data_IF_080858142947
#
_entry.id   IF_080858142947
#
_cell.length_a   1.000
_cell.length_b   1.000
_cell.length_c   1.000
_cell.angle_alpha   90.00
_cell.angle_beta   90.00
_cell.angle_gamma   90.00
#
_symmetry.space_group_name_H-M   'P 1'
#
loop_
_entity.id
_entity.type
_entity.pdbx_description
1 polymer ?
#
# COMPACT_ATOMS: atom_id res chain seq x y z
N UNK A 1 -27.45 72.38 -42.91
CA UNK A 1 -27.19 71.72 -41.68
C UNK A 1 -27.72 70.96 -40.58
N UNK A 2 -29.42 70.78 -41.27
CA UNK A 2 -30.10 70.58 -40.10
C UNK A 2 -29.92 68.93 -40.24
N UNK A 3 -29.62 68.33 -41.30
CA UNK A 3 -29.28 66.54 -41.41
C UNK A 3 -28.83 65.84 -41.01
N UNK A 4 -27.37 66.59 -40.37
CA UNK A 4 -26.73 66.28 -39.95
C UNK A 4 -26.34 66.07 -38.78
N UNK A 5 -27.18 66.61 -37.92
CA UNK A 5 -27.62 66.86 -36.14
C UNK A 5 -28.57 65.56 -36.52
N UNK A 6 -29.58 65.41 -36.91
CA UNK A 6 -30.62 64.30 -36.80
C UNK A 6 -29.85 63.07 -36.74
N UNK A 7 -28.78 62.49 -37.34
CA UNK A 7 -27.88 61.64 -37.50
C UNK A 7 -27.30 60.88 -36.24
N UNK A 8 -27.10 62.01 -35.79
CA UNK A 8 -26.19 61.88 -34.18
C UNK A 8 -27.14 61.62 -33.47
N UNK A 9 -27.88 62.12 -32.95
CA UNK A 9 -28.47 61.89 -32.47
C UNK A 9 -29.49 60.53 -32.30
N UNK A 10 -29.46 59.98 -32.99
CA UNK A 10 -30.62 58.24 -33.38
C UNK A 10 -29.14 57.34 -32.77
N UNK A 11 -28.14 57.98 -34.07
CA UNK A 11 -26.78 56.69 -33.38
C UNK A 11 -26.39 56.70 -31.69
N UNK A 12 -26.87 57.98 -31.23
CA UNK A 12 -26.37 57.83 -29.61
C UNK A 12 -27.43 57.40 -28.26
N UNK A 13 -28.34 57.26 -28.64
CA UNK A 13 -29.70 56.14 -28.39
C UNK A 13 -30.06 54.92 -28.81
N UNK A 14 -29.11 54.46 -29.81
CA UNK A 14 -29.34 53.37 -30.89
C UNK A 14 -28.03 52.56 -29.43
N UNK A 15 -26.65 53.28 -29.81
CA UNK A 15 -25.46 52.75 -28.56
C UNK A 15 -26.12 52.63 -27.08
N UNK A 16 -26.58 53.80 -26.76
CA UNK A 16 -27.62 53.68 -25.51
C UNK A 16 -28.35 52.64 -24.36
N UNK A 17 -28.99 52.32 -25.95
CA UNK A 17 -30.22 51.18 -25.64
C UNK A 17 -29.19 49.75 -25.47
N UNK A 18 -28.20 49.66 -26.62
CA UNK A 18 -27.56 48.58 -26.44
C UNK A 18 -25.98 48.25 -25.31
N UNK A 19 -26.10 49.52 -24.71
CA UNK A 19 -25.14 49.18 -23.41
C UNK A 19 -26.02 48.46 -22.47
N UNK A 20 -27.62 49.20 -22.01
CA UNK A 20 -28.24 49.16 -21.04
C UNK A 20 -28.48 47.52 -21.57
N UNK A 21 -28.79 47.40 -22.99
CA UNK A 21 -28.91 45.34 -23.20
C UNK A 21 -28.08 44.15 -22.91
N UNK A 22 -26.71 44.90 -22.78
CA UNK A 22 -25.77 44.11 -22.65
C UNK A 22 -25.48 44.23 -21.16
N UNK A 23 -26.14 45.28 -19.74
CA UNK A 23 -25.90 45.10 -18.28
C UNK A 23 -27.01 44.81 -18.16
N UNK A 24 -28.01 44.33 -18.44
CA UNK A 24 -29.51 43.62 -18.52
C UNK A 24 -29.45 42.50 -18.34
N UNK A 25 -27.95 41.86 -18.87
CA UNK A 25 -27.73 40.18 -19.43
C UNK A 25 -27.47 40.24 -18.17
N UNK A 26 -27.78 38.94 -17.29
CA UNK A 26 -27.01 38.72 -15.75
C UNK A 26 -25.93 37.64 -16.31
N UNK A 27 -25.19 37.95 -16.22
CA UNK A 27 -23.74 36.86 -16.23
C UNK A 27 -23.83 35.87 -15.25
N UNK A 28 -24.57 34.74 -15.26
CA UNK A 28 -24.90 34.00 -14.00
C UNK A 28 -25.51 32.69 -14.46
N UNK A 29 -25.87 32.18 -15.74
CA UNK A 29 -26.95 30.65 -15.51
C UNK A 29 -25.88 29.68 -15.76
N UNK A 30 -24.24 29.67 -16.43
CA UNK A 30 -23.46 28.86 -16.75
C UNK A 30 -22.59 28.54 -15.38
N UNK A 31 -22.20 29.72 -14.29
CA UNK A 31 -21.89 29.41 -12.73
C UNK A 31 -22.36 28.96 -11.91
N UNK A 32 -23.23 29.59 -11.59
CA UNK A 32 -24.53 28.59 -11.24
C UNK A 32 -24.90 26.92 -10.83
N UNK A 33 -24.58 26.81 -12.53
CA UNK A 33 -24.70 25.27 -12.92
C UNK A 33 -23.60 24.26 -12.13
N UNK A 34 -22.77 25.09 -12.74
CA UNK A 34 -21.31 24.54 -12.08
C UNK A 34 -20.85 24.21 -10.52
N UNK A 35 -21.08 25.01 -10.24
CA UNK A 35 -21.43 25.63 -8.46
C UNK A 35 -21.98 24.27 -7.81
N UNK A 36 -23.56 23.79 -8.21
CA UNK A 36 -24.58 23.37 -7.61
C UNK A 36 -23.75 22.02 -7.84
N UNK A 37 -23.48 21.71 -9.56
CA UNK A 37 -22.74 19.90 -9.86
C UNK A 37 -21.79 19.82 -8.78
N UNK A 38 -20.86 20.89 -8.81
CA UNK A 38 -19.36 20.62 -7.80
C UNK A 38 -20.18 20.53 -6.45
N UNK A 39 -20.67 20.68 -5.50
CA UNK A 39 -21.80 20.29 -4.55
C UNK A 39 -22.43 18.82 -4.50
N UNK A 40 -23.26 18.94 -5.30
CA UNK A 40 -23.52 17.72 -5.45
C UNK A 40 -22.52 16.37 -5.64
N UNK A 41 -21.06 16.57 -6.68
CA UNK A 41 -19.60 15.57 -6.36
C UNK A 41 -19.48 15.61 -4.79
N UNK A 42 -19.69 16.94 -4.47
CA UNK A 42 -18.80 16.55 -2.59
C UNK A 42 -19.39 15.83 -2.14
N UNK A 43 -20.70 15.98 -2.01
CA UNK A 43 -22.06 15.64 -1.08
C UNK A 43 -21.85 14.05 -1.58
N UNK A 44 -21.93 13.51 -2.70
CA UNK A 44 -21.37 12.34 -3.44
C UNK A 44 -20.40 11.71 -2.54
N UNK A 45 -19.18 12.14 -2.82
CA UNK A 45 -18.11 11.54 -2.26
C UNK A 45 -17.96 11.46 -0.09
N UNK A 46 -18.48 12.31 0.27
CA UNK A 46 -18.92 12.85 1.03
C UNK A 46 -19.88 11.70 2.01
N UNK A 47 -20.88 11.06 1.40
CA UNK A 47 -21.90 10.19 1.45
C UNK A 47 -20.95 8.98 1.87
N UNK A 48 -19.99 8.71 0.80
CA UNK A 48 -19.22 6.92 0.45
C UNK A 48 -18.10 7.80 1.33
N UNK A 49 -17.53 8.67 1.70
CA UNK A 49 -16.33 8.32 2.61
C UNK A 49 -17.17 8.28 4.28
N UNK A 50 -18.42 8.74 4.43
CA UNK A 50 -18.90 8.05 5.82
C UNK A 50 -19.19 7.26 5.34
N UNK A 51 -19.38 5.86 4.87
CA UNK A 51 -19.54 4.35 4.88
C UNK A 51 -18.43 4.02 5.35
N UNK A 52 -17.31 4.19 4.10
CA UNK A 52 -15.80 3.68 3.86
C UNK A 52 -15.21 4.63 4.01
N UNK A 53 -13.78 4.18 4.80
CA UNK A 53 -12.88 5.46 4.61
C UNK A 53 -12.29 5.57 3.11
N UNK A 54 -12.19 4.43 2.44
CA UNK A 54 -11.40 4.42 1.34
C UNK A 54 -12.53 3.80 0.30
N UNK A 55 -13.01 5.07 -1.01
CA UNK A 55 -13.80 4.52 -1.45
C UNK A 55 -13.13 3.82 -3.22
N UNK A 56 -13.77 2.82 -3.38
CA UNK A 56 -13.50 1.78 -4.38
C UNK A 56 -14.35 2.51 -5.89
N UNK A 57 -13.10 2.39 -6.76
CA UNK A 57 -13.57 3.69 -7.79
C UNK A 57 -13.09 2.37 -9.00
N UNK A 58 -14.53 2.39 -9.83
CA UNK A 58 -14.15 1.34 -10.99
C UNK A 58 -13.70 3.16 -12.34
N UNK A 59 -13.27 2.35 -13.49
CA UNK A 59 -13.35 3.44 -14.54
C UNK A 59 -14.17 4.68 -14.54
N UNK A 60 -15.13 4.53 -14.95
CA UNK A 60 -16.31 5.41 -14.93
C UNK A 60 -16.38 6.63 -13.91
N UNK A 61 -16.53 5.83 -12.70
CA UNK A 61 -16.45 6.52 -11.29
C UNK A 61 -15.32 7.76 -11.20
N UNK A 62 -13.54 7.10 -11.24
CA UNK A 62 -12.59 7.80 -11.82
C UNK A 62 -12.75 8.53 -12.69
N UNK A 63 -12.91 8.40 -13.77
CA UNK A 63 -13.70 9.42 -14.55
C UNK A 63 -14.33 10.57 -14.13
N UNK A 64 -15.53 10.48 -13.95
CA UNK A 64 -16.25 11.39 -13.39
C UNK A 64 -16.05 12.36 -12.29
N UNK A 65 -15.19 11.26 -10.95
CA UNK A 65 -15.25 12.21 -9.70
C UNK A 65 -13.67 12.67 -9.57
N UNK A 66 -12.26 12.07 -10.84
CA UNK A 66 -11.40 12.16 -10.55
C UNK A 66 -10.50 13.23 -11.75
N UNK A 67 -11.01 12.71 -12.80
CA UNK A 67 -10.75 13.21 -13.86
C UNK A 67 -11.61 15.24 -14.60
N UNK A 68 -13.12 14.54 -14.42
CA UNK A 68 -13.54 15.26 -15.02
C UNK A 68 -14.20 16.90 -14.21
N UNK A 69 -13.78 18.26 -14.41
CA UNK A 69 -14.06 18.99 -13.93
C UNK A 69 -15.30 19.33 -13.39
N UNK A 70 -16.37 20.19 -12.51
CA UNK A 70 -15.18 20.81 -11.68
C UNK A 70 -15.02 20.03 -10.64
N UNK A 71 -13.98 20.62 -9.69
CA UNK A 71 -13.31 20.28 -8.12
C UNK A 71 -12.65 21.31 -7.24
N UNK A 72 -12.53 21.24 -6.12
CA UNK A 72 -12.06 21.95 -4.79
C UNK A 72 -11.59 21.29 -4.23
N UNK A 73 -11.54 19.92 -4.37
CA UNK A 73 -10.89 18.98 -3.78
C UNK A 73 -9.66 17.67 -4.33
N UNK A 74 -9.03 17.32 -3.50
CA UNK A 74 -8.09 16.81 -3.80
C UNK A 74 -8.20 15.13 -3.23
N UNK A 75 -7.58 14.69 -4.62
CA UNK A 75 -7.69 12.84 -4.58
C UNK A 75 -6.97 12.30 -4.46
N UNK A 76 -6.46 11.06 -3.57
CA UNK A 76 -5.66 10.31 -3.12
C UNK A 76 -6.03 9.05 -3.90
N UNK A 77 -4.91 8.37 -4.55
CA UNK A 77 -5.77 6.94 -5.50
C UNK A 77 -4.49 5.88 -4.99
N UNK A 78 -4.77 5.09 -4.91
CA UNK A 78 -4.28 3.88 -4.94
C UNK A 78 -4.72 3.18 -6.08
N UNK A 79 -3.18 2.81 -7.14
CA UNK A 79 -4.06 1.76 -8.07
C UNK A 79 -3.68 0.36 -7.72
N UNK A 80 -3.98 -0.52 -7.65
CA UNK A 80 -3.56 -1.79 -6.88
C UNK A 80 -4.04 -3.12 -8.29
N UNK A 81 -3.84 -4.27 -7.55
CA UNK A 81 -4.33 -5.47 -7.69
C UNK A 81 -4.67 -6.28 -6.83
N UNK A 82 -5.82 -5.93 -6.50
CA UNK A 82 -6.14 -7.08 -5.15
C UNK A 82 -6.74 -8.90 -5.28
N UNK A 83 -7.19 -8.82 -6.61
CA UNK A 83 -7.57 -9.96 -7.01
C UNK A 83 -6.55 -11.42 -7.05
N UNK A 84 -7.17 -11.91 -6.18
CA UNK A 84 -5.90 -13.64 -5.72
C UNK A 84 -5.42 -14.20 -7.09
N UNK A 85 -6.41 -13.99 -8.19
CA UNK A 85 -5.61 -14.84 -9.37
C UNK A 85 -4.73 -13.91 -9.72
N UNK A 86 -4.13 -12.11 -9.75
CA UNK A 86 -2.99 -11.82 -9.77
C UNK A 86 -1.93 -11.72 -8.77
N UNK A 87 -1.75 -12.81 -8.13
CA UNK A 87 -1.43 -12.85 -6.74
C UNK A 87 -0.13 -11.60 -6.48
N UNK A 88 -0.48 -10.95 -6.23
CA UNK A 88 -0.06 -9.35 -5.59
C UNK A 88 0.16 -8.81 -4.45
N UNK A 89 1.31 -9.36 -3.78
CA UNK A 89 1.60 -9.96 -2.17
C UNK A 89 1.82 -8.46 -2.04
N UNK A 90 2.77 -7.89 -2.64
CA UNK A 90 2.81 -6.07 -2.49
C UNK A 90 1.78 -5.16 -2.23
N UNK A 91 0.95 -5.50 -3.46
CA UNK A 91 -0.43 -4.54 -3.28
C UNK A 91 -1.29 -5.61 -2.00
N UNK A 92 -0.93 -6.20 -1.45
CA UNK A 92 -1.68 -6.78 -0.43
C UNK A 92 -1.23 -5.75 1.07
N UNK A 93 -0.05 -6.10 1.09
CA UNK A 93 0.62 -4.97 2.04
C UNK A 93 0.38 -3.92 1.93
N UNK A 94 0.48 -2.87 1.38
CA UNK A 94 0.18 -1.55 0.75
C UNK A 94 -0.97 -1.06 0.84
N UNK A 95 -2.13 -1.96 0.67
CA UNK A 95 -3.24 -1.99 1.21
C UNK A 95 -4.04 -1.66 2.41
N UNK A 96 -3.15 -2.53 3.11
CA UNK A 96 -3.08 -2.58 4.72
C UNK A 96 -2.48 -1.24 5.27
N UNK A 97 -1.73 -0.51 5.01
CA UNK A 97 -1.22 0.61 5.47
C UNK A 97 -1.95 1.46 4.66
N UNK A 98 -2.37 1.13 3.30
CA UNK A 98 -3.35 2.63 2.74
C UNK A 98 -4.67 2.66 3.75
N UNK A 99 -5.13 1.97 4.36
CA UNK A 99 -6.59 1.36 5.11
C UNK A 99 -6.17 1.89 6.44
N UNK A 100 -5.19 1.76 6.71
CA UNK A 100 -4.61 2.68 7.92
C UNK A 100 -4.78 4.00 8.44
N UNK A 101 -3.91 4.45 7.42
CA UNK A 101 -3.91 5.94 7.36
C UNK A 101 -5.41 6.25 6.84
N UNK A 102 -5.99 5.94 5.82
CA UNK A 102 -6.98 6.60 5.69
C UNK A 102 -8.29 6.62 6.68
N UNK A 103 -8.11 5.33 7.28
CA UNK A 103 -8.78 5.22 8.86
C UNK A 103 -8.64 6.57 10.11
N UNK A 104 -7.07 6.60 9.92
CA UNK A 104 -6.77 7.64 10.54
C UNK A 104 -7.18 9.21 9.99
N UNK A 105 -7.41 9.42 9.08
CA UNK A 105 -7.86 10.91 8.32
C UNK A 105 -9.32 11.02 8.87
N UNK A 106 -10.04 9.61 8.59
CA UNK A 106 -11.66 9.52 8.74
C UNK A 106 -11.93 10.09 10.51
N UNK A 107 -11.17 9.89 11.67
CA UNK A 107 -10.79 9.95 12.93
C UNK A 107 -10.26 11.35 13.61
N UNK A 108 -9.34 11.44 12.83
CA UNK A 108 -8.92 13.10 12.57
C UNK A 108 -9.59 14.18 12.69
N UNK A 109 -9.38 15.03 13.90
CA UNK A 109 -9.58 16.35 14.29
C UNK A 109 -9.20 17.54 12.48
N UNK A 110 -8.46 16.78 12.20
CA UNK A 110 -8.36 18.02 10.69
C UNK A 110 -9.38 17.42 9.65
N UNK A 111 -9.90 15.99 9.91
CA UNK A 111 -10.82 16.08 8.71
C UNK A 111 -11.60 16.90 8.36
N UNK A 112 -12.03 16.92 6.72
CA UNK A 112 -12.19 17.58 5.49
C UNK A 112 -12.67 16.97 4.59
N UNK A 113 -13.91 17.62 3.48
CA UNK A 113 -14.54 17.52 2.67
C UNK A 113 -13.46 17.98 1.44
N UNK A 114 -12.28 18.27 1.58
CA UNK A 114 -11.16 18.66 0.32
C UNK A 114 -10.01 17.36 0.36
N UNK A 115 -10.04 16.26 0.94
CA UNK A 115 -9.23 15.39 0.78
C UNK A 115 -9.79 13.64 0.91
N UNK A 116 -9.52 13.13 -0.29
CA UNK A 116 -10.74 11.88 0.00
C UNK A 116 -9.41 10.97 -0.70
N UNK A 117 -9.85 9.80 0.07
CA UNK A 117 -8.98 8.47 -0.35
C UNK A 117 -9.98 7.67 -0.97
N UNK A 118 -8.97 7.22 -2.04
CA UNK A 118 -9.80 6.12 -3.32
C UNK A 118 -8.75 5.34 -3.77
N UNK A 119 -9.62 3.76 -4.37
CA UNK A 119 -8.73 2.74 -4.75
C UNK A 119 -9.52 2.30 -6.19
N UNK A 120 -8.60 2.09 -7.24
CA UNK A 120 -8.79 1.50 -8.28
C UNK A 120 -8.08 0.41 -8.68
N UNK A 121 -9.30 -0.76 -8.74
CA UNK A 121 -8.25 -2.28 -8.97
C UNK A 121 -8.10 -2.37 -10.60
N UNK A 122 -7.25 -2.89 -10.84
CA UNK A 122 -6.96 -3.56 -11.80
C UNK A 122 -8.14 -4.08 -13.06
N UNK A 123 -8.67 -4.99 -12.21
CA UNK A 123 -9.88 -5.70 -12.65
C UNK A 123 -11.06 -4.75 -12.94
N UNK A 124 -11.01 -3.62 -12.52
CA UNK A 124 -12.15 -3.08 -11.88
C UNK A 124 -12.21 -1.71 -13.24
N UNK A 125 -10.84 -1.65 -13.31
CA UNK A 125 -10.56 -0.10 -13.77
C UNK A 125 -9.56 0.01 -14.93
N UNK A 126 -9.30 -1.27 -16.12
CA UNK A 126 -7.93 -1.45 -16.69
C UNK A 126 -7.90 -0.98 -17.72
N UNK A 127 -9.18 0.11 -18.31
CA UNK A 127 -8.74 1.54 -19.08
C UNK A 127 -8.06 2.24 -18.27
N UNK A 128 -8.48 2.82 -17.01
CA UNK A 128 -7.45 3.83 -16.09
C UNK A 128 -5.97 3.60 -16.47
N UNK A 129 -5.52 2.40 -15.74
CA UNK A 129 -4.26 1.83 -16.24
C UNK A 129 -3.50 2.02 -17.49
N UNK A 130 -4.52 1.81 -18.44
CA UNK A 130 -3.64 2.43 -20.16
C UNK A 130 -3.85 3.75 -20.13
N UNK A 131 -4.80 4.88 -19.92
CA UNK A 131 -4.96 5.61 -20.07
C UNK A 131 -3.86 6.68 -19.15
N UNK A 132 -3.01 6.22 -17.71
CA UNK A 132 -1.89 6.73 -17.32
C UNK A 132 -0.69 5.92 -17.64
N UNK A 133 -0.89 5.14 -18.48
CA UNK A 133 0.64 4.15 -18.63
C UNK A 133 1.45 3.44 -17.56
N UNK A 134 0.10 3.00 -16.87
CA UNK A 134 0.54 2.41 -15.56
C UNK A 134 1.23 0.44 -15.85
N UNK A 135 1.94 0.30 -15.76
CA UNK A 135 2.53 -1.35 -15.84
C UNK A 135 2.95 -2.32 -14.99
N UNK A 136 2.83 -1.54 -13.80
CA UNK A 136 2.99 -2.01 -12.53
C UNK A 136 1.86 -1.75 -11.46
N UNK A 137 1.95 -2.21 -10.34
CA UNK A 137 1.12 -2.12 -9.12
C UNK A 137 1.66 -2.80 -7.82
N UNK A 138 1.69 -1.80 -6.81
CA UNK A 138 0.45 -0.91 -6.58
C UNK A 138 1.35 0.61 -7.12
N UNK A 139 0.63 1.87 -7.02
CA UNK A 139 0.96 3.26 -7.46
C UNK A 139 -0.08 4.15 -6.86
N UNK A 140 0.82 4.83 -5.84
CA UNK A 140 -0.03 5.83 -5.51
C UNK A 140 -0.08 7.75 -6.22
N UNK A 141 -0.88 7.83 -6.39
CA UNK A 141 -1.19 9.31 -7.05
C UNK A 141 -2.07 10.06 -6.27
N UNK A 142 -1.70 11.60 -5.92
CA UNK A 142 -2.15 12.84 -5.99
C UNK A 142 -2.91 13.34 -7.16
N UNK A 143 -4.20 13.73 -7.16
CA UNK A 143 -4.97 14.52 -8.23
C UNK A 143 -5.19 16.06 -7.21
N UNK A 144 -4.41 16.66 -7.68
CA UNK A 144 -5.00 17.97 -7.26
C UNK A 144 -6.14 18.51 -7.54
N UNK A 145 -6.96 19.57 -6.67
CA UNK A 145 -8.07 19.96 -7.31
C UNK A 145 -8.23 21.08 -8.46
N UNK A 146 -7.39 21.75 -8.91
CA UNK A 146 -6.69 22.27 -10.39
C UNK A 146 -5.53 21.83 -10.72
N UNK A 147 -5.68 21.40 -12.25
CA UNK A 147 -4.57 21.16 -12.84
C UNK A 147 -4.51 19.25 -13.47
N UNK A 148 -3.42 19.41 -13.87
CA UNK A 148 -2.94 17.81 -14.21
C UNK A 148 -1.96 17.70 -12.58
N UNK A 149 -1.58 16.38 -12.43
CA UNK A 149 -0.51 15.57 -11.48
C UNK A 149 0.81 15.85 -11.77
N UNK A 150 1.44 16.69 -10.98
CA UNK A 150 3.09 16.97 -11.31
C UNK A 150 3.22 15.70 -11.21
N UNK A 151 5.02 15.74 -11.14
CA UNK A 151 5.94 14.05 -11.18
C UNK A 151 6.19 14.14 -9.64
N UNK A 152 6.34 15.04 -8.73
CA UNK A 152 6.07 14.77 -7.36
C UNK A 152 4.58 14.48 -6.87
N UNK A 153 3.45 14.30 -7.34
CA UNK A 153 2.47 13.92 -7.82
C UNK A 153 2.19 12.19 -7.47
N UNK A 154 3.11 11.83 -7.78
CA UNK A 154 3.50 10.11 -7.93
C UNK A 154 4.47 9.82 -6.38
N UNK A 155 4.27 9.20 -5.76
CA UNK A 155 4.77 8.21 -4.50
C UNK A 155 5.70 7.32 -5.00
N UNK A 156 7.02 7.89 -5.01
CA UNK A 156 8.35 6.83 -5.05
C UNK A 156 7.90 6.03 -4.16
N UNK A 157 7.34 4.54 -4.52
CA UNK A 157 7.02 3.67 -3.39
C UNK A 157 8.69 2.96 -3.44
N UNK A 158 9.18 2.43 -4.17
CA UNK A 158 10.71 1.78 -4.28
C UNK A 158 11.96 2.55 -3.49
N UNK A 159 12.05 3.48 -3.48
CA UNK A 159 12.88 4.49 -2.68
C UNK A 159 12.25 4.54 -0.96
N UNK A 160 10.92 4.59 -0.91
CA UNK A 160 10.52 5.21 0.62
C UNK A 160 10.04 4.43 1.29
N UNK A 161 9.00 3.07 0.15
CA UNK A 161 8.40 2.10 0.93
C UNK A 161 6.65 2.71 1.51
N UNK A 162 6.09 1.68 1.61
CA UNK A 162 4.44 1.72 1.35
C UNK A 162 4.42 2.37 3.20
N UNK A 163 5.17 2.85 4.23
CA UNK A 163 4.27 3.36 5.51
C UNK A 163 3.84 3.80 5.46
N UNK A 164 2.23 3.76 6.19
CA UNK A 164 1.43 4.74 6.34
C UNK A 164 1.92 6.28 6.77
N UNK A 165 2.48 6.10 7.94
CA UNK A 165 3.34 7.44 8.06
C UNK A 165 4.21 8.29 6.99
N UNK A 166 4.97 7.31 6.19
CA UNK A 166 5.46 7.93 5.10
C UNK A 166 4.70 8.74 4.02
N UNK A 167 3.58 7.83 3.51
CA UNK A 167 2.21 8.34 2.74
C UNK A 167 1.91 9.64 3.42
N UNK A 168 1.07 9.76 4.49
CA UNK A 168 0.93 10.65 5.66
C UNK A 168 1.59 11.81 5.37
N UNK A 169 3.37 11.98 5.37
CA UNK A 169 4.03 12.84 5.12
C UNK A 169 4.51 13.40 3.45
N UNK A 170 4.29 12.46 2.61
CA UNK A 170 4.12 13.19 1.68
C UNK A 170 2.54 13.67 1.27
N UNK A 171 1.63 12.88 1.57
CA UNK A 171 -0.03 13.69 1.52
C UNK A 171 0.46 15.10 2.35
N UNK A 172 0.90 14.99 3.35
CA UNK A 172 1.21 16.74 4.01
C UNK A 172 1.77 17.52 2.70
N UNK A 173 3.04 16.78 2.43
CA UNK A 173 3.75 18.07 1.49
C UNK A 173 3.47 18.12 0.09
N UNK A 174 1.90 17.70 -0.16
CA UNK A 174 1.56 17.93 -1.37
C UNK A 174 -0.11 18.84 -0.88
N UNK A 175 -0.89 18.60 -0.10
CA UNK A 175 -1.53 19.15 0.42
C UNK A 175 -2.01 20.17 1.34
N UNK A 176 -1.04 20.24 1.71
CA UNK A 176 -0.72 20.85 3.25
C UNK A 176 -1.96 20.26 4.47
N UNK A 177 -2.23 19.03 4.19
CA UNK A 177 -3.28 18.34 5.42
C UNK A 177 -2.29 17.18 6.13
N UNK A 178 -2.04 18.03 7.48
CA UNK A 178 -1.34 16.98 8.14
C UNK A 178 -2.02 15.86 8.97
N UNK A 179 -2.02 14.45 8.60
CA UNK A 179 -2.57 13.49 9.07
C UNK A 179 -1.72 12.80 9.97
N UNK A 180 -2.17 12.36 11.42
CA UNK A 180 -1.78 11.34 12.58
C UNK A 180 -1.96 10.29 12.28
N UNK A 181 -1.47 9.37 12.22
CA UNK A 181 -1.36 8.16 11.32
C UNK A 181 -1.89 7.23 12.89
N UNK A 182 -3.01 6.46 13.32
CA UNK A 182 -3.06 5.87 14.31
C UNK A 182 -3.13 4.01 13.99
N UNK A 183 -1.88 3.25 14.23
CA UNK A 183 -2.27 1.74 13.87
C UNK A 183 -3.06 1.04 14.78
N UNK A 184 -4.39 0.16 14.96
CA UNK A 184 -5.26 -0.23 15.38
C UNK A 184 -4.67 -1.21 15.67
N UNK A 185 -4.48 -1.34 17.41
CA UNK A 185 -3.63 -2.80 18.19
C UNK A 185 -4.43 -3.93 17.09
N UNK A 186 -3.17 -5.41 17.15
CA UNK A 186 -3.79 -6.16 16.54
C UNK A 186 -3.88 -6.67 17.98
N UNK A 187 -5.17 -7.10 18.54
CA UNK A 187 -6.13 -7.98 19.28
C UNK A 187 -5.73 -9.45 19.14
N UNK A 188 -5.23 -9.91 18.21
CA UNK A 188 -4.83 -11.40 17.79
C UNK A 188 -4.35 -12.03 19.02
N UNK A 189 -3.04 -10.77 18.96
CA UNK A 189 -1.51 -11.50 19.67
C UNK A 189 -2.53 -11.55 20.98
N UNK A 190 -3.39 -10.73 21.25
CA UNK A 190 -3.53 -10.66 23.08
C UNK A 190 -4.39 -11.56 23.32
N UNK A 191 -5.54 -12.24 22.22
CA UNK A 191 -6.39 -13.01 22.12
C UNK A 191 -6.05 -14.25 22.19
N UNK A 192 -4.62 -14.58 21.65
CA UNK A 192 -4.19 -15.78 21.27
C UNK A 192 -3.40 -16.21 22.66
N UNK A 193 -2.89 -14.96 23.27
CA UNK A 193 -2.10 -15.35 25.09
C UNK A 193 -3.32 -15.35 25.83
N UNK A 194 -4.61 -14.98 25.34
CA UNK A 194 -5.67 -15.03 26.55
C UNK A 194 -5.77 -16.27 26.26
N UNK A 195 -6.18 -16.70 25.38
CA UNK A 195 -6.74 -18.20 25.24
C UNK A 195 -5.63 -19.25 25.79
N UNK A 196 -4.28 -18.89 25.42
CA UNK A 196 -2.83 -20.04 26.06
C UNK A 196 -2.99 -19.69 27.86
N UNK A 197 -3.35 -18.56 28.61
CA UNK A 197 -2.87 -18.37 29.81
C UNK A 197 -4.55 -18.91 30.41
N UNK A 198 -5.63 -18.94 29.52
CA UNK A 198 -6.71 -19.79 30.22
C UNK A 198 -6.57 -21.21 29.80
N UNK A 199 -6.15 -21.63 28.62
CA UNK A 199 -6.20 -22.96 28.34
C UNK A 199 -4.98 -23.47 29.65
N UNK A 200 -3.98 -22.62 29.55
CA UNK A 200 -2.98 -23.83 30.58
C UNK A 200 -3.43 -23.35 31.84
N UNK A 201 -4.12 -22.40 32.68
CA UNK A 201 -4.79 -22.50 33.63
C UNK A 201 -5.86 -23.27 34.04
N UNK A 202 -6.70 -23.40 33.00
CA UNK A 202 -7.63 -24.42 32.74
C UNK A 202 -7.27 -26.14 33.31
N UNK A 203 -6.04 -26.76 32.93
CA UNK A 203 -5.32 -27.59 32.89
C UNK A 203 -4.86 -27.45 34.12
N UNK A 204 -3.97 -26.45 34.68
CA UNK A 204 -3.65 -26.59 36.06
C UNK A 204 -4.86 -26.31 36.93
N UNK A 205 -6.06 -26.13 36.71
CA UNK A 205 -6.86 -26.18 37.80
C UNK A 205 -7.39 -27.64 37.92
N UNK A 206 -8.08 -28.16 36.50
CA UNK A 206 -8.66 -29.34 36.61
C UNK A 206 -7.58 -30.69 37.14
N UNK A 207 -6.54 -30.54 36.86
CA UNK A 207 -5.23 -31.60 37.71
C UNK A 207 -4.43 -30.82 38.78
N UNK A 208 -4.95 -30.35 39.36
CA UNK A 208 -4.26 -29.89 40.71
C UNK A 208 -4.42 -30.52 41.69
N UNK A 209 -4.68 -32.06 41.87
CA UNK A 209 -4.53 -33.08 42.47
C UNK A 209 -3.54 -34.06 42.12
N UNK A 210 -2.92 -33.59 41.17
CA UNK A 210 -1.89 -34.33 40.74
C UNK A 210 -0.16 -33.62 39.63
N UNK A 211 0.03 -32.47 40.79
CA UNK A 211 1.26 -31.68 40.08
C UNK A 211 2.71 -32.02 40.17
N UNK A 212 2.59 -33.28 39.79
CA UNK A 212 3.85 -34.22 39.82
C UNK A 212 4.31 -34.19 38.64
N UNK A 213 3.48 -33.76 37.49
CA UNK A 213 3.80 -32.95 36.24
C UNK A 213 4.59 -31.47 36.33
N UNK A 214 4.17 -30.74 37.46
CA UNK A 214 5.17 -29.53 37.59
C UNK A 214 6.38 -29.68 38.52
N UNK A 215 6.13 -30.73 39.26
CA UNK A 215 8.30 -30.82 39.77
C UNK A 215 8.74 -31.61 39.13
N UNK A 216 8.73 -32.37 37.76
CA UNK A 216 9.51 -33.32 37.33
C UNK A 216 10.39 -32.70 36.34
N UNK A 217 11.72 -32.34 37.39
CA UNK A 217 12.95 -31.80 36.42
C UNK A 217 13.19 -32.42 35.37
N UNK A 218 12.82 -33.48 34.91
CA UNK A 218 12.92 -33.62 33.32
C UNK A 218 11.66 -33.21 32.31
N UNK A 219 10.71 -32.53 32.77
CA UNK A 219 10.18 -31.70 31.84
C UNK A 219 10.31 -30.55 32.17
N UNK A 220 11.04 -29.96 32.89
CA UNK A 220 11.52 -28.08 32.72
C UNK A 220 12.59 -28.33 31.53
N UNK A 221 13.43 -29.76 31.77
CA UNK A 221 14.77 -29.49 31.19
C UNK A 221 14.25 -29.72 29.31
N UNK A 222 13.61 -30.04 29.44
CA UNK A 222 12.93 -30.65 28.26
C UNK A 222 12.43 -29.32 27.55
N UNK A 223 11.67 -28.73 28.53
CA UNK A 223 11.03 -27.25 27.93
C UNK A 223 12.37 -26.07 27.56
N UNK A 224 13.38 -26.15 28.50
CA UNK A 224 13.95 -25.68 28.16
C UNK A 224 14.72 -25.54 27.36
N UNK A 225 15.39 -26.72 26.54
CA UNK A 225 16.24 -27.06 25.79
C UNK A 225 15.30 -26.80 24.18
N UNK A 226 14.09 -27.05 24.55
CA UNK A 226 13.13 -26.45 23.05
C UNK A 226 13.08 -24.78 23.19
N UNK A 227 13.31 -23.86 24.40
CA UNK A 227 13.45 -22.83 24.40
C UNK A 227 14.75 -21.63 23.43
N UNK A 228 15.53 -22.85 24.06
CA UNK A 228 17.30 -22.77 23.44
C UNK A 228 17.62 -22.91 22.12
N UNK A 229 16.37 -24.13 21.67
CA UNK A 229 16.28 -24.63 19.87
C UNK A 229 15.55 -23.38 19.48
N UNK A 230 14.61 -22.97 19.70
CA UNK A 230 13.92 -22.07 19.09
C UNK A 230 14.43 -20.76 19.10
N UNK A 231 15.45 -20.18 19.88
CA UNK A 231 15.90 -18.87 19.79
C UNK A 231 17.29 -18.99 18.99
N UNK A 232 18.03 -20.16 18.79
CA UNK A 232 19.02 -20.56 18.06
C UNK A 232 18.61 -20.82 16.73
N UNK A 233 17.45 -20.64 16.56
CA UNK A 233 16.82 -21.59 15.66
C UNK A 233 16.24 -20.15 14.17
N UNK A 234 16.97 -18.93 14.38
CA UNK A 234 16.92 -17.75 13.31
C UNK A 234 15.07 -17.61 13.59
N UNK A 235 14.64 -17.80 14.38
CA UNK A 235 12.95 -17.29 14.54
C UNK A 235 13.38 -15.68 14.67
N UNK A 236 13.90 -15.15 15.25
CA UNK A 236 14.23 -13.55 15.58
C UNK A 236 14.23 -12.80 14.44
N UNK A 237 15.32 -13.81 13.73
CA UNK A 237 15.55 -13.05 12.63
C UNK A 237 14.55 -13.39 11.19
N UNK A 238 13.51 -14.09 11.15
CA UNK A 238 12.60 -14.17 10.24
C UNK A 238 11.22 -13.09 11.46
N UNK A 239 11.26 -12.45 12.31
CA UNK A 239 10.27 -12.07 12.71
C UNK A 239 10.52 -10.63 12.33
N UNK A 240 11.66 -10.47 12.92
CA UNK A 240 12.03 -8.68 12.21
C UNK A 240 12.05 -8.29 10.38
N UNK A 241 12.89 -9.62 10.07
CA UNK A 241 12.65 -9.20 8.60
C UNK A 241 11.47 -9.25 8.08
N UNK A 242 10.70 -10.37 8.09
CA UNK A 242 9.44 -11.02 7.55
C UNK A 242 10.11 -11.23 5.85
N UNK A 243 10.90 -11.82 5.98
CA UNK A 243 11.24 -12.04 3.89
C UNK A 243 9.71 -13.08 3.57
N UNK A 244 9.57 -13.15 2.66
CA UNK A 244 8.75 -14.07 1.51
C UNK A 244 8.92 -15.32 2.25
N UNK A 245 7.85 -16.17 1.84
CA UNK A 245 8.51 -17.82 2.33
C UNK A 245 9.06 -18.50 1.90
N UNK A 246 8.50 -17.68 -0.06
CA UNK A 246 8.45 -18.38 -0.95
C UNK A 246 8.49 -17.58 -2.34
N UNK A 247 9.88 -16.99 -3.07
CA UNK A 247 9.72 -16.35 -4.43
C UNK A 247 9.79 -17.23 -5.83
N UNK A 248 8.64 -17.09 -6.85
CA UNK A 248 8.43 -17.49 -7.87
C UNK A 248 9.39 -16.78 -8.56
N UNK A 249 10.08 -17.31 -9.40
CA UNK A 249 11.24 -16.59 -10.44
C UNK A 249 10.61 -16.45 -11.84
N UNK A 250 10.20 -15.53 -12.17
CA UNK A 250 9.22 -15.50 -13.41
C UNK A 250 9.80 -15.97 -14.40
N UNK A 251 11.23 -15.86 -15.00
CA UNK A 251 11.58 -16.36 -15.80
C UNK A 251 12.40 -17.99 -16.15
N UNK A 252 12.19 -18.77 -14.42
CA UNK A 252 12.62 -20.00 -14.41
C UNK A 252 12.11 -20.54 -13.81
N UNK A 253 10.70 -20.49 -13.59
CA UNK A 253 9.78 -21.39 -12.66
C UNK A 253 10.25 -22.00 -11.44
N UNK A 254 11.85 -21.44 -11.35
CA UNK A 254 11.65 -22.11 -9.80
C UNK A 254 11.40 -20.94 -8.62
N UNK A 255 11.07 -22.30 -7.43
CA UNK A 255 10.33 -21.46 -6.61
C UNK A 255 12.02 -21.96 -5.37
N UNK A 256 11.99 -20.64 -5.17
CA UNK A 256 13.37 -20.21 -4.09
C UNK A 256 12.56 -20.29 -3.00
N UNK A 257 12.46 -20.88 -2.01
CA UNK A 257 12.07 -21.17 -0.68
C UNK A 257 13.08 -20.39 0.19
N UNK A 258 13.07 -19.95 1.12
CA UNK A 258 13.77 -18.93 2.02
C UNK A 258 13.74 -20.05 3.06
N UNK A 259 14.57 -20.77 3.79
CA UNK A 259 14.68 -21.26 5.12
C UNK A 259 14.35 -20.49 6.11
N UNK A 260 13.95 -20.81 7.28
CA UNK A 260 14.09 -20.37 8.48
C UNK A 260 15.10 -19.24 9.42
N UNK A 261 16.29 -20.20 8.33
CA UNK A 261 17.41 -20.12 9.33
C UNK A 261 18.72 -18.64 7.86
N UNK A 262 18.14 -18.22 7.18
CA UNK A 262 18.77 -17.26 6.75
C UNK A 262 19.43 -18.13 4.79
N UNK A 263 19.23 -19.53 5.03
CA UNK A 263 20.19 -20.47 4.09
C UNK A 263 18.98 -20.13 2.72
N UNK A 264 18.98 -19.76 1.49
CA UNK A 264 18.23 -19.72 0.10
C UNK A 264 18.87 -21.08 -0.38
N UNK A 265 17.68 -21.83 -0.23
CA UNK A 265 18.02 -23.03 -0.68
C UNK A 265 16.76 -23.03 -2.21
N UNK A 266 17.31 -23.07 -3.64
CA UNK A 266 16.84 -23.00 -4.98
C UNK A 266 16.54 -24.39 -5.41
N UNK A 267 15.42 -25.07 -4.96
CA UNK A 267 15.01 -26.38 -5.51
C UNK A 267 14.52 -25.95 -7.09
N UNK A 268 14.84 -26.51 -7.96
CA UNK A 268 14.71 -26.83 -9.52
C UNK A 268 13.79 -28.21 -9.49
N UNK A 269 12.34 -27.88 -9.76
CA UNK A 269 11.58 -28.88 -9.94
C UNK A 269 12.06 -29.56 -10.95
N UNK A 270 12.12 -31.38 -10.81
CA UNK A 270 12.50 -32.00 -12.15
C UNK A 270 10.82 -32.39 -13.22
N UNK A 271 10.71 -32.31 -14.22
CA UNK A 271 10.25 -32.61 -14.91
C UNK A 271 9.42 -33.50 -14.77
N UNK A 272 7.95 -33.71 -15.16
CA UNK A 272 6.80 -34.63 -14.31
C UNK A 272 6.73 -36.28 -14.77
N UNK A 273 8.25 -37.02 -15.08
CA UNK A 273 8.28 -38.20 -15.26
C UNK A 273 8.17 -38.85 -14.67
N UNK A 274 8.70 -38.90 -13.18
CA UNK A 274 9.60 -39.83 -12.11
C UNK A 274 8.62 -39.44 -10.83
N UNK A 275 6.92 -39.99 -10.79
CA UNK A 275 6.56 -40.02 -9.80
C UNK A 275 6.08 -41.07 -9.70
N UNK A 276 6.19 -42.38 -9.48
CA UNK A 276 6.63 -43.41 -8.96
C UNK A 276 7.88 -44.20 -8.22
N UNK A 277 7.80 -44.05 -6.89
CA UNK A 277 8.42 -45.06 -5.98
C UNK A 277 9.59 -44.18 -5.13
N UNK A 278 8.88 -43.51 -4.06
CA UNK A 278 9.49 -43.42 -2.61
C UNK A 278 8.18 -42.72 -2.12
N UNK A 279 7.09 -43.73 -1.43
CA UNK A 279 6.85 -43.09 -0.25
C UNK A 279 7.47 -44.21 0.97
N UNK A 280 7.38 -43.69 1.77
CA UNK A 280 8.41 -44.07 3.43
C UNK A 280 10.32 -43.45 3.20
N UNK A 281 10.08 -42.68 4.24
CA UNK A 281 10.88 -41.78 5.19
C UNK A 281 11.15 -40.46 4.99
N UNK A 282 9.90 -39.84 5.20
CA UNK A 282 9.50 -38.46 6.18
C UNK A 282 10.38 -38.12 7.26
N UNK A 283 10.27 -39.32 8.41
CA UNK A 283 11.14 -39.48 9.71
C UNK A 283 12.82 -39.23 10.11
N UNK A 284 13.26 -40.16 8.97
CA UNK A 284 14.44 -40.78 8.58
C UNK A 284 15.54 -39.89 8.34
N UNK A 285 15.04 -38.93 7.32
CA UNK A 285 15.37 -38.03 6.67
C UNK A 285 15.73 -36.52 7.65
N UNK A 286 14.75 -36.19 7.97
CA UNK A 286 14.40 -34.87 9.63
C UNK A 286 15.56 -35.34 10.21
N UNK A 287 16.05 -36.20 11.17
CA UNK A 287 16.63 -36.61 11.95
C UNK A 287 18.26 -37.10 11.43
N UNK A 288 18.27 -37.17 9.64
CA UNK A 288 19.81 -37.45 9.27
C UNK A 288 20.03 -36.28 9.16
N UNK A 289 19.33 -35.22 8.83
CA UNK A 289 19.10 -33.71 8.33
C UNK A 289 19.68 -33.27 9.99
N UNK A 290 19.19 -33.36 10.96
CA UNK A 290 19.31 -33.15 12.03
C UNK A 290 21.06 -33.28 12.71
N UNK A 291 21.52 -34.78 12.08
CA UNK A 291 22.94 -35.04 12.69
C UNK A 291 23.96 -34.18 11.62
N UNK A 292 23.86 -33.55 10.22
CA UNK A 292 24.56 -33.00 9.52
C UNK A 292 25.23 -31.64 9.71
N UNK A 293 23.98 -30.81 10.63
CA UNK A 293 24.72 -29.57 10.90
C UNK A 293 25.28 -28.64 11.75
N UNK A 294 26.48 -29.95 12.09
CA UNK A 294 27.87 -29.49 13.13
C UNK A 294 29.16 -29.10 12.24
N UNK A 295 28.95 -29.38 10.78
CA UNK A 295 30.00 -29.05 10.11
C UNK A 295 29.82 -27.76 9.66
N UNK A 296 30.91 -26.86 10.58
CA UNK A 296 31.08 -25.29 9.62
C UNK A 296 31.51 -25.87 8.61
N UNK A 297 31.12 -24.26 7.79
CA UNK A 297 31.64 -23.75 6.37
C UNK A 297 31.19 -22.17 6.57
N UNK A 298 32.58 -21.53 6.35
CA UNK A 298 33.16 -20.19 6.51
C UNK A 298 32.86 -19.93 5.39
N UNK A 299 32.83 -18.55 4.40
CA UNK A 299 32.36 -17.85 3.12
C UNK A 299 33.69 -17.86 2.57
N UNK A 300 33.45 -18.81 1.55
CA UNK A 300 34.74 -18.73 0.51
C UNK A 300 34.37 -17.98 -0.48
N UNK A 301 35.18 -16.88 -0.90
CA UNK A 301 35.43 -16.22 -1.83
C UNK A 301 35.03 -16.45 -3.62
N UNK A 302 34.11 -15.57 -4.38
CA UNK A 302 34.12 -15.34 -5.47
C UNK A 302 34.20 -16.50 -6.72
N UNK A 303 33.93 -15.75 -8.42
CA UNK A 303 34.78 -14.91 -9.12
C UNK A 303 33.81 -14.05 -9.22
N UNK A 304 34.24 -12.26 -9.94
CA UNK A 304 33.51 -11.37 -10.01
C UNK A 304 34.24 -11.07 -11.78
N UNK A 305 33.50 -10.66 -13.22
CA UNK A 305 33.85 -10.51 -14.07
C UNK A 305 32.84 -9.29 -14.54
N UNK A 306 32.84 -8.12 -14.02
CA UNK A 306 33.64 -6.91 -14.73
C UNK A 306 32.68 -6.80 -16.64
N UNK A 307 32.09 -5.56 -16.89
CA UNK A 307 32.40 -4.51 -17.12
C UNK A 307 31.60 -3.65 -16.83
N UNK A 308 31.25 -2.12 -16.90
CA UNK A 308 32.24 -0.92 -17.35
C UNK A 308 31.72 0.39 -16.95
N UNK A 309 32.62 1.68 -17.46
CA UNK A 309 33.85 2.31 -16.80
C UNK A 309 33.94 3.38 -16.19
N UNK A 310 35.10 3.68 -15.10
CA UNK A 310 35.47 5.36 -15.42
C UNK A 310 35.02 6.62 -15.09
N UNK A 311 34.83 7.44 -13.81
CA UNK A 311 35.54 8.66 -13.83
C UNK A 311 35.65 8.83 -12.47
N UNK A 312 36.71 9.27 -12.07
CA UNK A 312 37.50 9.83 -11.44
C UNK A 312 37.81 11.41 -10.86
N UNK A 313 37.60 11.58 -9.36
CA UNK A 313 37.81 13.03 -9.11
C UNK A 313 37.32 13.05 -7.66
N UNK A 314 37.55 13.57 -6.22
CA UNK A 314 38.48 14.40 -6.20
C UNK A 314 39.69 13.54 -4.57
N UNK A 315 40.41 13.69 -4.85
CA UNK A 315 41.07 13.46 -3.58
C UNK A 315 41.43 14.50 -2.31
N UNK A 316 41.75 14.17 -1.19
CA UNK A 316 42.26 14.95 -0.47
C UNK A 316 42.63 16.41 0.24
N UNK A 317 41.76 16.66 1.23
CA UNK A 317 42.46 17.44 2.31
C UNK A 317 42.26 17.21 3.75
N UNK A 318 43.42 17.34 4.04
CA UNK A 318 43.77 17.55 5.48
C UNK A 318 45.56 18.21 5.43
N UNK A 319 44.92 19.69 4.74
CA UNK A 319 46.28 20.48 5.14
C UNK A 319 45.93 21.22 3.95
#
# INVERSE_FOLDING_TARGET
MASVWAKSVVNLQVLAVFFCLMVCLPPGGGQKKKENLLSEKVDQMMEWSSRRSVIRMNGDKFRRFVKAPPRNYSVIVMFTALQPQRQCSVCRQANEEYQVLANSWRYSSAFSNKLFFTVVDYDEGADVFQQLNMNSAPTFMHFPAKGKPKRADTFDLQRIGFASEQLAKWIADRTDVQIRVFRPPNYSGTIALALLVSLVGGLLYLRRNNLEFIYNKTGWAMAALCVVFAMTSGQMWNHIRGPPYAHKNPQNGQVMLQSPWGWCYSMKLPPPREMLAREESSAWLALAWWCFSLVSCSPSSGPSTMDTPTASLLSEQTQ
#
